data_IF_352930119965
#
_entry.id   IF_352930119965
#
_cell.length_a   1.000
_cell.length_b   1.000
_cell.length_c   1.000
_cell.angle_alpha   90.00
_cell.angle_beta   90.00
_cell.angle_gamma   90.00
#
_symmetry.space_group_name_H-M   'P 1'
#
loop_
_entity.id
_entity.type
_entity.pdbx_description
1 polymer ?
#
# COMPACT_ATOMS: atom_id res chain seq x y z
N UNK A 1 -15.89 7.56 -19.57
CA UNK A 1 -15.27 8.60 -18.98
C UNK A 1 -16.79 9.46 -18.54
N UNK A 2 -16.66 10.25 -17.84
CA UNK A 2 -18.28 10.44 -16.81
C UNK A 2 -19.06 9.64 -16.80
N UNK A 3 -18.59 8.17 -16.25
CA UNK A 3 -19.42 7.14 -15.31
C UNK A 3 -19.49 7.49 -14.24
N UNK A 4 -18.91 8.59 -13.37
CA UNK A 4 -18.48 8.46 -11.88
C UNK A 4 -18.52 9.90 -11.37
N UNK A 5 -19.56 10.02 -10.98
CA UNK A 5 -20.06 11.63 -9.96
C UNK A 5 -19.03 11.53 -8.29
N UNK A 6 -19.61 10.65 -7.93
CA UNK A 6 -18.70 10.21 -6.46
C UNK A 6 -17.82 8.58 -6.57
N UNK A 7 -16.70 9.07 -5.68
CA UNK A 7 -15.91 8.18 -5.79
C UNK A 7 -15.19 7.77 -4.32
N UNK A 8 -15.44 6.86 -3.55
CA UNK A 8 -14.30 6.85 -2.90
C UNK A 8 -12.74 6.33 -2.47
N UNK A 9 -11.75 7.24 -2.45
CA UNK A 9 -11.12 7.37 -2.29
C UNK A 9 -9.64 6.89 -0.98
N UNK A 10 -8.75 6.29 -0.96
CA UNK A 10 -8.04 6.21 -0.09
C UNK A 10 -6.34 7.01 0.12
N UNK A 11 -5.63 7.48 1.36
CA UNK A 11 -4.86 8.60 1.02
C UNK A 11 -3.77 8.25 0.23
N UNK A 12 -3.73 7.32 -0.05
CA UNK A 12 -2.83 6.69 -1.52
C UNK A 12 -2.66 7.19 -2.81
N UNK A 13 -4.73 7.67 -3.07
CA UNK A 13 -5.16 7.93 -4.55
C UNK A 13 -5.21 9.34 -4.49
N UNK A 14 -4.88 10.00 -3.68
CA UNK A 14 -4.78 11.09 -3.46
C UNK A 14 -4.18 11.90 -4.72
N UNK A 15 -3.18 11.48 -5.11
CA UNK A 15 -2.73 12.46 -6.86
C UNK A 15 -3.89 12.22 -7.40
N UNK A 16 -4.79 11.76 -7.72
CA UNK A 16 -6.10 12.06 -8.69
C UNK A 16 -6.09 13.49 -8.14
N UNK A 17 -7.39 14.20 -6.95
CA UNK A 17 -7.30 15.41 -6.34
C UNK A 17 -5.81 16.61 -6.87
N UNK A 18 -5.12 16.12 -6.78
CA UNK A 18 -3.98 16.98 -6.48
C UNK A 18 -3.44 17.34 -7.79
N UNK A 19 -3.74 16.46 -8.67
CA UNK A 19 -3.61 16.90 -9.95
C UNK A 19 -4.93 17.76 -11.07
N UNK A 20 -5.80 17.79 -10.02
CA UNK A 20 -7.06 18.60 -11.26
C UNK A 20 -7.91 18.00 -11.36
N UNK A 21 -7.80 16.25 -11.09
CA UNK A 21 -9.04 15.28 -12.06
C UNK A 21 -10.17 15.13 -10.81
N UNK A 22 -10.61 14.97 -9.94
CA UNK A 22 -11.45 15.49 -8.87
C UNK A 22 -11.11 16.88 -7.90
N UNK A 23 -12.22 16.24 -7.09
CA UNK A 23 -12.34 17.26 -5.40
C UNK A 23 -12.06 16.35 -4.59
N UNK A 24 -11.80 16.74 -3.23
CA UNK A 24 -12.14 16.27 -1.89
C UNK A 24 -13.55 16.75 -1.54
N UNK A 25 -14.07 16.51 -0.98
CA UNK A 25 -15.31 17.17 -0.74
C UNK A 25 -16.19 16.93 0.48
N UNK A 26 -15.40 15.45 0.92
CA UNK A 26 -15.44 15.31 2.67
C UNK A 26 -14.78 14.41 3.33
N UNK A 27 -14.80 13.93 4.54
CA UNK A 27 -13.59 12.88 4.97
C UNK A 27 -14.61 11.60 5.14
N UNK A 28 -14.30 10.61 4.90
CA UNK A 28 -15.61 9.20 5.30
C UNK A 28 -14.81 8.97 6.36
N UNK A 29 -14.04 8.11 6.42
CA UNK A 29 -13.76 7.99 8.01
C UNK A 29 -11.95 8.02 7.80
N UNK A 30 -11.83 8.00 9.69
CA UNK A 30 -10.16 8.20 10.06
C UNK A 30 -10.27 6.90 11.07
N UNK A 31 -9.05 5.59 10.72
CA UNK A 31 -8.94 4.90 11.18
C UNK A 31 -7.68 3.84 11.19
N UNK A 32 -7.57 3.09 11.92
CA UNK A 32 -6.43 2.01 11.87
C UNK A 32 -6.30 0.65 11.26
N UNK A 33 -7.64 0.79 9.95
CA UNK A 33 -8.17 -0.37 9.08
C UNK A 33 -6.55 -1.23 8.52
N UNK A 34 -5.58 -0.15 7.81
CA UNK A 34 -5.03 -0.34 7.07
C UNK A 34 -3.69 -1.22 7.69
N UNK A 35 -2.89 -1.69 7.26
CA UNK A 35 -1.70 -2.76 8.17
C UNK A 35 -0.81 -3.01 7.17
N UNK A 36 0.76 -3.23 7.40
CA UNK A 36 1.60 -3.73 6.96
C UNK A 36 1.72 -5.39 7.31
N UNK A 37 1.51 -6.40 6.51
CA UNK A 37 1.73 -7.82 7.24
C UNK A 37 2.92 -8.46 6.65
N UNK A 38 3.10 -9.40 7.39
CA UNK A 38 4.31 -10.34 6.99
C UNK A 38 4.50 -11.25 7.32
N UNK A 39 4.96 -12.77 7.11
CA UNK A 39 5.08 -13.81 6.88
C UNK A 39 5.58 -14.16 8.36
N UNK A 40 5.64 -15.61 8.72
CA UNK A 40 5.70 -15.95 10.43
C UNK A 40 7.33 -16.07 10.37
N UNK A 41 8.03 -15.25 11.22
CA UNK A 41 9.36 -14.74 11.70
C UNK A 41 9.99 -13.48 11.16
N UNK A 42 8.85 -12.88 10.63
CA UNK A 42 9.22 -11.36 10.31
C UNK A 42 8.41 -10.70 11.06
N UNK A 43 9.22 -9.67 11.89
CA UNK A 43 9.16 -9.79 13.33
C UNK A 43 9.02 -7.84 13.39
N UNK A 44 10.07 -6.97 12.20
CA UNK A 44 9.90 -5.74 12.15
C UNK A 44 10.36 -5.29 10.30
N UNK A 45 10.27 -3.94 10.48
CA UNK A 45 9.96 -3.93 9.04
C UNK A 45 11.85 -3.61 8.63
N UNK A 46 12.63 -3.54 9.94
CA UNK A 46 14.36 -4.16 9.06
C UNK A 46 14.19 -5.37 8.82
N UNK A 47 13.51 -6.25 9.16
CA UNK A 47 13.80 -7.52 8.47
C UNK A 47 13.22 -7.77 7.37
N UNK A 48 12.53 -7.21 6.52
CA UNK A 48 11.94 -6.94 4.96
C UNK A 48 12.87 -6.57 4.25
N UNK A 49 14.25 -6.52 4.66
CA UNK A 49 15.44 -6.17 3.54
C UNK A 49 15.70 -7.30 2.87
N UNK A 50 15.85 -7.30 1.36
CA UNK A 50 15.96 -7.95 0.59
C UNK A 50 15.27 -8.93 0.52
N UNK A 51 13.85 -8.74 1.24
CA UNK A 51 12.85 -9.94 1.04
C UNK A 51 11.80 -9.49 -0.22
N UNK A 52 10.83 -10.14 -0.71
CA UNK A 52 9.81 -10.48 -1.61
C UNK A 52 8.40 -9.70 -1.31
N UNK A 53 8.33 -8.25 -1.24
CA UNK A 53 6.96 -8.00 -0.79
C UNK A 53 6.26 -7.39 -1.82
N UNK A 54 4.67 -7.80 -1.68
CA UNK A 54 3.80 -7.11 -2.94
C UNK A 54 3.31 -6.02 -2.40
N UNK A 55 2.96 -5.06 -3.58
CA UNK A 55 2.41 -3.61 -2.96
C UNK A 55 0.95 -3.95 -4.24
N UNK A 56 0.27 -3.35 -3.68
CA UNK A 56 -0.94 -2.73 -4.76
C UNK A 56 -0.20 -1.10 -4.53
N UNK A 57 -0.46 -0.43 -5.97
CA UNK A 57 1.10 0.27 -6.42
C UNK A 57 0.02 1.77 -6.36
N UNK A 58 -0.03 2.90 -5.70
CA UNK A 58 -0.55 3.61 -5.78
C UNK A 58 -2.05 3.84 -4.49
N UNK A 59 -1.91 2.83 -3.74
CA UNK A 59 -2.99 2.65 -2.55
C UNK A 59 -2.78 2.80 -1.10
N UNK A 60 -3.58 3.07 -0.36
CA UNK A 60 -3.07 2.86 1.09
C UNK A 60 -2.17 2.00 1.64
N UNK A 61 -2.09 1.01 0.96
CA UNK A 61 -0.99 0.02 1.40
C UNK A 61 0.40 -0.07 1.00
N UNK A 62 0.28 0.53 -0.14
CA UNK A 62 1.57 1.42 -0.23
C UNK A 62 1.98 2.86 -0.15
N UNK A 63 0.88 3.48 0.23
CA UNK A 63 1.60 4.56 0.96
C UNK A 63 2.21 4.15 2.55
N UNK A 64 1.58 3.28 3.15
CA UNK A 64 1.55 3.01 4.68
C UNK A 64 2.94 1.91 4.46
N UNK A 65 3.24 0.94 3.60
CA UNK A 65 4.81 0.54 3.61
C UNK A 65 5.63 1.54 3.36
N UNK A 66 5.83 2.74 2.35
CA UNK A 66 6.44 3.23 2.23
C UNK A 66 6.97 4.80 3.53
N UNK A 67 5.84 4.62 4.43
CA UNK A 67 5.82 5.43 5.79
C UNK A 67 6.44 4.77 6.83
N UNK A 68 6.53 3.49 6.91
CA UNK A 68 6.86 2.15 7.51
C UNK A 68 8.61 2.27 7.51
N UNK A 69 8.69 1.99 6.55
CA UNK A 69 10.29 1.86 5.57
C UNK A 69 11.13 3.00 6.20
N UNK A 70 10.29 4.46 5.81
CA UNK A 70 11.02 5.22 6.45
C UNK A 70 11.03 5.60 7.64
N UNK A 71 10.16 5.33 8.51
CA UNK A 71 10.40 5.34 9.90
C UNK A 71 11.46 4.37 10.46
N UNK A 72 11.81 3.31 9.25
CA UNK A 72 12.99 2.26 9.80
C UNK A 72 14.34 2.86 9.21
N UNK A 73 14.26 3.60 8.71
CA UNK A 73 15.35 4.42 7.81
C UNK A 73 15.56 3.62 6.63
N UNK A 74 14.73 2.90 5.48
CA UNK A 74 14.44 2.44 4.39
C UNK A 74 14.20 2.96 3.62
N UNK A 75 14.22 2.54 2.40
CA UNK A 75 13.83 2.68 0.87
C UNK A 75 12.82 1.69 0.09
N UNK A 76 11.94 1.42 -0.67
CA UNK A 76 11.41 0.70 -1.31
C UNK A 76 12.67 0.18 -1.99
N UNK A 77 13.85 0.76 -2.50
CA UNK A 77 14.78 -0.07 -3.25
C UNK A 77 15.70 -1.12 -2.44
N UNK A 78 15.62 -1.05 -1.09
CA UNK A 78 16.05 -1.90 -0.12
C UNK A 78 14.96 -3.41 0.19
N UNK A 79 14.32 -3.58 -0.79
CA UNK A 79 13.10 -4.56 -0.73
C UNK A 79 12.94 -5.04 -2.80
N UNK A 80 12.86 -6.32 -2.86
CA UNK A 80 12.33 -6.87 -3.72
C UNK A 80 10.64 -6.70 -4.23
N UNK A 81 10.78 -5.51 -5.08
CA UNK A 81 8.92 -5.37 -4.89
C UNK A 81 8.16 -5.87 -6.00
N UNK A 82 7.00 -6.33 -5.72
CA UNK A 82 6.29 -6.79 -6.43
C UNK A 82 5.13 -6.40 -6.72
N UNK A 83 4.52 -5.41 -7.52
CA UNK A 83 3.37 -5.26 -8.08
C UNK A 83 2.14 -6.35 -8.30
N UNK A 84 1.43 -6.11 -8.14
CA UNK A 84 -0.26 -6.81 -8.08
C UNK A 84 -1.18 -6.22 -7.41
N UNK A 85 -2.44 -6.85 -8.07
CA UNK A 85 -3.94 -5.82 -7.71
C UNK A 85 -4.02 -6.78 -6.12
N UNK A 86 -4.81 -6.18 -5.38
CA UNK A 86 -5.18 -6.56 -3.65
C UNK A 86 -5.58 -8.13 -3.86
N UNK A 87 -6.19 -8.49 -4.80
CA UNK A 87 -6.80 -10.05 -4.56
C UNK A 87 -5.89 -10.99 -4.78
N UNK A 88 -4.67 -10.65 -5.86
CA UNK A 88 -3.64 -11.19 -6.17
C UNK A 88 -2.48 -11.26 -4.64
N UNK A 89 -2.50 -10.57 -4.19
CA UNK A 89 -1.66 -9.91 -2.96
C UNK A 89 -2.60 -11.35 -1.76
N UNK A 90 -3.28 -11.15 -1.42
CA UNK A 90 -3.89 -12.29 -0.09
C UNK A 90 -3.16 -13.53 -1.03
N UNK A 91 -3.66 -13.97 -2.05
CA UNK A 91 -3.37 -15.00 -2.80
C UNK A 91 -1.92 -15.56 -2.74
N UNK A 92 -0.94 -14.37 -3.38
CA UNK A 92 0.14 -15.06 -2.85
C UNK A 92 0.52 -14.87 -1.53
N UNK A 93 0.51 -13.90 -0.48
CA UNK A 93 0.76 -14.14 0.70
C UNK A 93 0.50 -15.46 1.71
N UNK A 94 -1.20 -15.74 1.41
CA UNK A 94 -1.92 -16.77 2.12
C UNK A 94 -0.33 -18.33 1.43
N UNK A 95 -0.25 -18.14 -0.04
CA UNK A 95 0.73 -19.44 -0.74
C UNK A 95 2.37 -18.93 -0.60
N UNK A 96 2.60 -18.31 0.50
CA UNK A 96 3.88 -17.79 1.18
C UNK A 96 5.01 -17.59 -0.69
N UNK A 97 4.32 -16.69 -1.37
CA UNK A 97 4.93 -16.72 -2.40
C UNK A 97 5.29 -15.10 -2.63
N UNK A 98 5.34 -14.30 -1.32
CA UNK A 98 5.97 -13.17 -0.93
C UNK A 98 5.93 -12.71 0.36
N UNK A 99 6.58 -12.21 1.39
CA UNK A 99 6.91 -11.74 2.71
C UNK A 99 6.60 -11.18 2.65
#
# INVERSE_FOLDING_TARGET
ANSLEFGYLGPGALWLPATGKAKIIAVNDVGFSDRVIAQAGIKSIAELKGRKVAIAAGTSGDMLLRLALRKANMAMTDLDIVQMDPSTIVAAFASKQVD
#
